data_IF_150183165661
#
_entry.id   IF_150183165661
#
_cell.length_a   1.000
_cell.length_b   1.000
_cell.length_c   1.000
_cell.angle_alpha   90.00
_cell.angle_beta   90.00
_cell.angle_gamma   90.00
#
_symmetry.space_group_name_H-M   'P 1'
#
loop_
_entity.id
_entity.type
_entity.pdbx_description
1 polymer ?
#
# COMPACT_ATOMS: atom_id res chain seq x y z
N UNK A 1 18.09 -10.93 -0.51
CA UNK A 1 16.97 -10.29 0.55
C UNK A 1 17.34 -9.23 0.99
N UNK A 2 16.61 -7.85 1.14
CA UNK A 2 16.95 -6.73 1.31
C UNK A 2 16.52 -6.19 2.89
N UNK A 3 15.87 -6.51 3.65
CA UNK A 3 15.88 -6.72 5.05
C UNK A 3 15.62 -7.89 5.27
N UNK A 4 16.02 -7.99 6.45
CA UNK A 4 15.63 -9.57 7.89
C UNK A 4 15.74 -9.23 8.82
N UNK A 5 14.33 -9.51 9.45
CA UNK A 5 13.89 -9.00 10.80
C UNK A 5 13.21 -9.81 11.78
N UNK A 6 13.71 -9.85 13.01
CA UNK A 6 12.48 -10.91 14.18
C UNK A 6 11.83 -9.93 14.84
N UNK A 7 10.67 -9.73 13.70
CA UNK A 7 9.74 -8.99 14.23
C UNK A 7 8.10 -9.51 13.79
N UNK A 8 7.48 -9.27 15.01
CA UNK A 8 5.46 -10.55 14.77
C UNK A 8 5.19 -8.54 13.65
N UNK A 9 4.74 -9.66 12.12
CA UNK A 9 4.08 -8.96 11.39
C UNK A 9 2.69 -7.91 11.92
N UNK A 10 2.48 -8.37 13.18
CA UNK A 10 1.42 -7.64 13.60
C UNK A 10 1.62 -6.25 14.79
N UNK A 11 2.53 -6.72 14.63
CA UNK A 11 3.11 -5.27 15.33
C UNK A 11 3.34 -4.26 14.35
N UNK A 12 2.69 -3.60 14.49
CA UNK A 12 2.54 -2.22 13.40
C UNK A 12 3.82 -1.17 13.83
N UNK A 13 3.87 -1.01 15.38
CA UNK A 13 4.82 -0.47 15.25
C UNK A 13 6.19 -0.21 15.35
N UNK A 14 6.73 -1.66 15.23
CA UNK A 14 8.13 -2.05 15.10
C UNK A 14 8.02 -2.27 13.70
N UNK A 15 7.27 -3.11 13.03
CA UNK A 15 7.50 -2.78 11.72
C UNK A 15 7.44 -1.82 10.64
N UNK A 16 6.67 -0.58 10.79
CA UNK A 16 7.03 0.24 10.51
C UNK A 16 8.49 0.91 11.24
N UNK A 17 8.67 1.55 12.49
CA UNK A 17 9.77 1.57 12.65
C UNK A 17 11.26 1.25 11.75
N UNK A 18 11.26 -0.01 11.12
CA UNK A 18 12.03 -0.70 10.71
C UNK A 18 11.67 -0.58 9.17
N UNK A 19 10.92 -0.43 8.59
CA UNK A 19 10.69 -0.62 7.01
C UNK A 19 10.63 1.06 6.61
N UNK A 20 10.50 1.97 7.57
CA UNK A 20 10.17 3.40 7.48
C UNK A 20 11.52 3.95 6.25
N UNK A 21 12.49 3.90 6.87
CA UNK A 21 13.21 4.04 6.13
C UNK A 21 14.10 3.62 4.37
N UNK A 22 13.40 1.99 4.43
CA UNK A 22 13.47 1.64 3.14
C UNK A 22 12.02 2.03 2.08
N UNK A 23 11.00 2.36 2.78
CA UNK A 23 9.62 3.16 1.98
C UNK A 23 10.23 4.50 1.94
N UNK A 24 11.37 4.99 2.28
CA UNK A 24 11.61 6.41 1.73
C UNK A 24 12.58 6.80 0.57
N UNK A 25 13.88 5.76 1.23
CA UNK A 25 14.65 5.63 0.05
C UNK A 25 13.83 5.19 -1.60
N UNK A 26 12.82 4.18 -1.21
CA UNK A 26 12.05 3.63 -2.39
C UNK A 26 10.99 5.22 -3.27
N UNK A 27 10.67 5.93 -2.89
CA UNK A 27 10.06 6.88 -3.05
C UNK A 27 11.09 7.73 -3.57
N UNK A 28 12.45 8.74 -2.91
CA UNK A 28 13.27 8.91 -3.54
C UNK A 28 13.60 8.37 -4.76
N UNK A 29 14.25 7.19 -4.99
CA UNK A 29 14.24 6.58 -6.03
C UNK A 29 13.73 6.97 -7.37
N UNK A 30 11.95 7.06 -7.01
CA UNK A 30 11.23 6.73 -7.76
C UNK A 30 10.88 7.74 -8.47
N UNK A 31 12.17 9.18 -8.14
CA UNK A 31 11.88 10.80 -8.81
C UNK A 31 13.10 10.88 -9.21
N UNK A 32 14.14 9.93 -8.84
CA UNK A 32 15.81 10.03 -9.58
C UNK A 32 15.78 9.43 -10.78
N UNK A 33 17.12 9.54 -11.33
CA UNK A 33 17.59 8.43 -12.17
C UNK A 33 19.36 7.93 -11.46
N UNK A 34 19.34 6.78 -11.65
CA UNK A 34 20.72 6.42 -11.26
C UNK A 34 21.71 6.37 -12.70
N UNK A 35 22.93 7.07 -12.41
CA UNK A 35 23.88 7.04 -13.25
C UNK A 35 24.78 5.86 -13.00
N UNK A 36 25.31 4.99 -13.82
CA UNK A 36 26.38 4.12 -13.67
C UNK A 36 27.04 3.85 -15.13
N UNK A 37 28.48 3.73 -14.77
CA UNK A 37 29.17 3.25 -15.72
C UNK A 37 29.15 1.76 -15.91
N UNK A 38 28.82 1.42 -17.41
CA UNK A 38 28.82 -0.60 -17.63
C UNK A 38 29.25 -0.38 -18.86
N UNK A 39 30.37 -0.94 -19.08
CA UNK A 39 31.64 -1.64 -20.38
C UNK A 39 32.00 -0.51 -20.51
N UNK A 40 32.45 0.74 -19.31
CA UNK A 40 33.16 1.95 -19.30
C UNK A 40 32.31 3.20 -20.48
N UNK A 41 30.53 2.95 -19.79
CA UNK A 41 30.27 3.92 -20.62
C UNK A 41 29.27 4.12 -19.39
N UNK A 42 28.84 5.51 -20.08
CA UNK A 42 27.80 6.06 -18.64
C UNK A 42 26.35 5.95 -19.31
N UNK A 43 25.73 5.05 -18.20
CA UNK A 43 23.80 4.88 -18.33
C UNK A 43 23.14 5.67 -17.55
N UNK A 44 21.85 5.72 -17.92
CA UNK A 44 21.10 6.48 -16.62
C UNK A 44 19.45 5.42 -16.62
N UNK A 45 19.40 5.08 -15.18
CA UNK A 45 18.68 3.63 -15.08
C UNK A 45 17.59 4.80 -14.38
N UNK A 46 16.19 4.49 -14.54
CA UNK A 46 14.89 4.60 -13.74
C UNK A 46 14.11 3.51 -13.46
N UNK A 47 13.37 3.76 -12.13
CA UNK A 47 13.50 2.53 -11.39
C UNK A 47 11.62 2.68 -11.57
N UNK A 48 10.82 1.73 -11.87
CA UNK A 48 9.73 1.21 -11.50
C UNK A 48 9.05 0.26 -10.18
N UNK A 49 8.79 0.61 -9.45
CA UNK A 49 8.41 -0.37 -8.15
C UNK A 49 7.26 -0.57 -8.00
N UNK A 50 7.06 -2.36 -8.33
CA UNK A 50 5.49 -3.06 -7.93
C UNK A 50 5.22 -3.81 -6.71
N UNK A 51 5.07 -3.25 -5.65
CA UNK A 51 4.63 -4.43 -4.82
C UNK A 51 3.63 -5.34 -4.62
N UNK A 52 3.33 -6.04 -5.49
CA UNK A 52 2.35 -7.38 -5.51
C UNK A 52 3.01 -8.90 -5.15
N UNK A 53 3.90 -8.73 -4.30
CA UNK A 53 3.91 -9.68 -3.35
C UNK A 53 3.46 -10.08 -1.50
N UNK A 54 2.59 -8.91 -1.59
CA UNK A 54 1.67 -9.35 -0.47
C UNK A 54 0.40 -10.28 -0.55
N UNK A 55 0.12 -10.80 0.96
CA UNK A 55 -0.97 -11.77 0.85
C UNK A 55 -2.10 -10.60 1.42
N UNK A 56 -3.33 -10.65 1.33
CA UNK A 56 -4.44 -10.09 1.48
C UNK A 56 -4.03 -9.32 3.19
N UNK A 57 -3.75 -10.32 4.03
CA UNK A 57 -3.74 -9.51 5.49
C UNK A 57 -2.70 -8.45 5.41
N UNK A 58 -1.57 -8.28 5.02
CA UNK A 58 -0.68 -7.88 5.05
C UNK A 58 -1.01 -6.09 4.07
N UNK A 59 -1.87 -6.52 2.75
CA UNK A 59 -2.15 -5.24 2.03
C UNK A 59 -3.21 -4.79 2.96
N UNK A 60 -3.99 -5.20 3.93
CA UNK A 60 -4.92 -4.23 4.40
C UNK A 60 -4.95 -3.67 5.68
N UNK A 61 -3.54 -4.30 6.67
CA UNK A 61 -2.75 -3.76 7.79
C UNK A 61 -1.61 -2.51 7.13
N UNK A 62 -1.29 -2.43 5.84
CA UNK A 62 -0.52 -1.71 5.43
C UNK A 62 -1.20 -0.44 4.89
N UNK A 63 -1.92 -0.70 4.21
CA UNK A 63 -2.73 0.24 3.38
C UNK A 63 -3.67 0.75 4.34
N UNK A 64 -4.29 0.66 5.49
CA UNK A 64 -5.03 1.09 6.69
C UNK A 64 -6.74 0.61 6.78
N UNK A 65 -6.46 -0.57 6.23
CA UNK A 65 -8.22 -0.88 5.82
C UNK A 65 -8.27 -1.70 6.92
N UNK A 66 -9.59 -2.24 7.16
CA UNK A 66 -10.21 -3.70 8.09
C UNK A 66 -9.73 -4.27 7.82
N UNK A 67 -9.51 -5.11 8.66
CA UNK A 67 -9.28 -6.59 8.79
C UNK A 67 -9.85 -7.74 8.17
N UNK A 68 -10.07 -9.16 7.24
CA UNK A 68 -10.46 -9.68 6.07
C UNK A 68 -11.69 -9.92 6.68
N UNK A 69 -12.35 -9.71 8.33
CA UNK A 69 -13.34 -9.88 8.58
C UNK A 69 -14.40 -9.08 8.84
N UNK A 70 -13.95 -7.48 7.64
CA UNK A 70 -15.15 -6.64 7.69
C UNK A 70 -16.17 -6.47 6.88
N UNK A 71 -16.93 -5.33 6.54
CA UNK A 71 -17.80 -5.46 5.95
C UNK A 71 -17.27 -5.08 4.40
N UNK A 72 -16.21 -4.40 3.84
CA UNK A 72 -16.11 -4.37 3.21
C UNK A 72 -14.69 -5.02 2.46
N UNK A 73 -15.29 -5.66 1.88
CA UNK A 73 -14.75 -7.26 1.25
C UNK A 73 -13.42 -7.39 0.26
N UNK A 74 -13.16 -6.12 -0.48
CA UNK A 74 -12.20 -6.01 -1.74
C UNK A 74 -11.17 -4.97 -1.33
N UNK A 75 -10.08 -4.93 -1.38
CA UNK A 75 -8.90 -4.26 -1.04
C UNK A 75 -9.05 -3.64 -2.40
N UNK A 76 -9.38 -3.85 -3.64
CA UNK A 76 -9.44 -3.02 -4.58
C UNK A 76 -10.45 -2.26 -5.27
N UNK A 77 -11.96 -2.36 -4.33
CA UNK A 77 -12.70 -1.55 -4.74
C UNK A 77 -14.02 -1.27 -3.68
N UNK A 78 -14.95 -0.65 -3.52
CA UNK A 78 -15.78 -0.56 -2.37
C UNK A 78 -16.50 -1.22 -2.02
N UNK A 79 -17.05 -2.21 -2.76
CA UNK A 79 -18.06 -3.40 -2.38
C UNK A 79 -18.01 -3.94 -1.27
N UNK A 80 -19.31 -3.35 0.02
CA UNK A 80 -19.83 -4.59 0.54
C UNK A 80 -19.94 -6.10 0.59
N UNK A 81 -19.87 -6.91 1.77
CA UNK A 81 -20.34 -8.19 1.42
C UNK A 81 -21.39 -8.58 0.81
N UNK A 82 -22.51 -7.79 1.23
CA UNK A 82 -23.51 -7.72 0.54
C UNK A 82 -24.02 -7.46 -0.89
N UNK A 83 -23.53 -6.64 -1.25
CA UNK A 83 -23.33 -6.07 -2.68
C UNK A 83 -22.89 -7.08 -3.39
N UNK A 84 -21.55 -7.21 -2.98
CA UNK A 84 -20.56 -8.36 -3.83
C UNK A 84 -21.53 -9.65 -3.47
N UNK A 85 -22.30 -10.18 -2.62
CA UNK A 85 -23.03 -11.06 -2.65
C UNK A 85 -24.30 -11.72 -3.64
N UNK A 86 -24.93 -10.05 -3.98
CA UNK A 86 -26.04 -9.61 -5.12
C UNK A 86 -25.42 -9.76 -6.03
N UNK A 87 -24.24 -8.61 -6.47
CA UNK A 87 -23.72 -8.73 -7.86
C UNK A 87 -22.22 -9.57 -7.78
N UNK A 88 -22.16 -10.28 -8.83
CA UNK A 88 -20.78 -11.19 -8.24
C UNK A 88 -20.01 -11.01 -8.78
N UNK A 89 -19.78 -9.88 -10.25
CA UNK A 89 -19.36 -9.88 -11.76
C UNK A 89 -18.96 -8.43 -12.33
N UNK A 90 -19.60 -7.63 -11.29
CA UNK A 90 -19.18 -6.42 -12.24
C UNK A 90 -18.96 -5.27 -11.48
N UNK A 91 -17.90 -5.16 -11.20
CA UNK A 91 -17.04 -4.54 -10.27
C UNK A 91 -16.04 -3.86 -10.78
N UNK A 92 -15.10 -2.56 -10.92
CA UNK A 92 -13.97 -1.99 -11.31
C UNK A 92 -13.31 -2.05 -9.97
N UNK A 93 -12.05 -1.38 -10.31
CA UNK A 93 -10.57 -1.15 -9.52
C UNK A 93 -10.63 0.13 -9.68
N UNK A 94 -11.58 0.90 -8.05
CA UNK A 94 -11.56 1.92 -7.59
C UNK A 94 -10.41 2.21 -6.41
N UNK A 95 -10.30 1.66 -5.35
CA UNK A 95 -9.32 2.01 -4.69
C UNK A 95 -7.66 2.34 -4.80
N UNK A 96 -7.17 3.45 -4.23
CA UNK A 96 -5.64 3.54 -4.94
C UNK A 96 -5.28 3.99 -3.27
N UNK A 97 -3.56 3.89 -3.34
CA UNK A 97 -2.91 4.37 -2.67
C UNK A 97 -3.05 5.77 -1.86
N UNK A 98 -3.28 6.76 -2.91
CA UNK A 98 -3.28 8.19 -2.82
C UNK A 98 -4.68 8.29 -2.18
N UNK A 99 -5.96 7.77 -2.77
CA UNK A 99 -7.02 7.75 -2.23
C UNK A 99 -7.40 7.57 -0.57
N UNK A 100 -6.32 5.91 -0.63
CA UNK A 100 -6.64 5.63 1.06
C UNK A 100 -6.00 6.58 2.13
N UNK A 101 -4.95 7.53 1.98
CA UNK A 101 -4.33 8.46 2.32
C UNK A 101 -5.41 9.74 2.60
N UNK A 102 -6.12 9.91 1.61
CA UNK A 102 -7.58 10.92 1.65
C UNK A 102 -8.70 10.72 2.34
N UNK A 103 -8.85 9.28 2.16
CA UNK A 103 -10.11 8.70 3.49
C UNK A 103 -9.78 8.67 4.61
N UNK A 104 -8.26 8.59 4.60
CA UNK A 104 -7.89 8.42 6.57
C UNK A 104 -8.03 9.41 6.85
N UNK A 105 -7.60 10.92 5.98
CA UNK A 105 -7.53 12.49 6.13
C UNK A 105 -9.07 12.75 6.73
N UNK A 106 -9.87 12.44 6.06
CA UNK A 106 -11.28 12.52 6.32
C UNK A 106 -12.01 12.15 7.15
N UNK A 107 -11.68 10.94 7.64
CA UNK A 107 -12.23 9.58 8.67
C UNK A 107 -11.46 10.67 10.54
N UNK A 108 -9.87 10.83 9.89
CA UNK A 108 -9.28 11.68 10.92
C UNK A 108 -9.82 12.94 11.49
N UNK A 109 -10.04 13.47 10.52
CA UNK A 109 -10.75 15.16 10.56
C UNK A 109 -12.56 15.05 11.03
N UNK A 110 -12.96 14.56 10.81
CA UNK A 110 -14.41 14.54 10.95
C UNK A 110 -15.00 15.73 10.37
N UNK A 111 -14.90 16.37 8.69
CA UNK A 111 -15.13 17.58 8.49
C UNK A 111 -16.73 17.53 8.25
N UNK A 112 -17.38 16.14 8.38
CA UNK A 112 -19.17 16.82 8.61
C UNK A 112 -19.80 16.23 9.98
N UNK A 113 -18.84 16.18 10.90
CA UNK A 113 -19.00 15.73 12.23
C UNK A 113 -19.83 14.57 12.61
N UNK A 114 -19.82 13.77 11.40
CA UNK A 114 -20.83 12.64 11.27
C UNK A 114 -19.86 11.96 12.47
N UNK A 115 -21.24 10.40 13.18
CA UNK A 115 -21.54 9.53 14.63
C UNK A 115 -20.15 8.43 13.94
#
# INVERSE_FOLDING_TARGET
PLCLMFVDESDHETLTAVLGPVSAERNAIKRSRLILSIGGLSRLFSFRFRGSGYDEKMVRDVEGMEASGSTYVCTLCDSTRAEAAHNMVLHSVTRSHQENLERYETWRTNPFSES
#
